data_IF_197571924619
#
_entry.id   IF_197571924619
#
_cell.length_a   1.000
_cell.length_b   1.000
_cell.length_c   1.000
_cell.angle_alpha   90.00
_cell.angle_beta   90.00
_cell.angle_gamma   90.00
#
_symmetry.space_group_name_H-M   'P 1'
#
loop_
_entity.id
_entity.type
_entity.pdbx_description
1 polymer ?
#
# COMPACT_ATOMS: atom_id res chain seq x y z
N UNK A 1 -37.26 16.25 -16.36
CA UNK A 1 -37.02 15.34 -16.15
C UNK A 1 -35.53 15.36 -16.29
N UNK A 2 -34.62 15.17 -15.96
CA UNK A 2 -32.70 14.84 -16.52
C UNK A 2 -32.89 13.56 -15.90
N UNK A 3 -32.95 12.68 -16.99
CA UNK A 3 -32.43 11.18 -16.94
C UNK A 3 -31.54 10.96 -16.62
N UNK A 4 -31.35 10.10 -15.68
CA UNK A 4 -29.76 9.78 -14.78
C UNK A 4 -29.02 9.20 -15.53
N UNK A 5 -27.54 9.78 -15.61
CA UNK A 5 -26.65 9.50 -16.35
C UNK A 5 -26.35 7.97 -16.57
N UNK A 6 -26.27 7.15 -17.12
CA UNK A 6 -25.67 5.96 -17.49
C UNK A 6 -24.74 5.71 -17.28
N UNK A 7 -24.05 4.13 -16.65
CA UNK A 7 -22.83 4.07 -16.30
C UNK A 7 -21.98 4.04 -17.67
N UNK A 8 -22.47 4.04 -18.68
CA UNK A 8 -21.89 3.86 -20.07
C UNK A 8 -21.74 5.25 -20.34
N UNK A 9 -22.34 6.50 -20.64
CA UNK A 9 -22.13 8.01 -20.61
C UNK A 9 -21.28 8.18 -19.46
N UNK A 10 -20.91 8.40 -17.95
CA UNK A 10 -20.60 8.40 -17.26
C UNK A 10 -19.08 8.07 -17.58
N UNK A 11 -18.85 7.01 -17.99
CA UNK A 11 -17.79 6.16 -18.16
C UNK A 11 -16.58 6.85 -19.46
N UNK A 12 -17.32 6.91 -20.20
CA UNK A 12 -16.71 7.66 -21.91
C UNK A 12 -16.29 9.29 -21.84
N UNK A 13 -16.90 9.98 -20.99
CA UNK A 13 -16.96 11.35 -20.74
C UNK A 13 -15.35 10.94 -19.16
N UNK A 14 -15.65 10.47 -18.46
CA UNK A 14 -14.54 10.20 -17.52
C UNK A 14 -13.12 9.74 -18.36
N UNK A 15 -13.39 9.04 -19.15
CA UNK A 15 -12.25 8.57 -19.88
C UNK A 15 -11.97 9.53 -21.34
N UNK A 16 -12.37 10.66 -21.35
CA UNK A 16 -12.40 11.95 -22.34
C UNK A 16 -12.61 11.56 -23.37
N UNK A 17 -13.53 10.50 -23.81
CA UNK A 17 -13.70 9.50 -25.33
C UNK A 17 -14.96 10.06 -25.82
N UNK A 18 -15.11 10.85 -27.12
CA UNK A 18 -16.07 10.77 -27.75
C UNK A 18 -17.18 9.64 -27.77
N UNK A 19 -18.14 9.28 -28.01
CA UNK A 19 -19.07 8.37 -28.04
C UNK A 19 -18.87 7.52 -29.07
N UNK A 20 -18.29 7.67 -30.56
CA UNK A 20 -18.02 6.78 -31.63
C UNK A 20 -16.51 6.38 -31.05
N UNK A 21 -15.36 6.99 -30.49
CA UNK A 21 -14.42 6.18 -29.70
C UNK A 21 -14.75 5.56 -28.29
N UNK A 22 -15.33 5.68 -28.02
CA UNK A 22 -16.14 4.68 -27.08
C UNK A 22 -16.60 3.21 -27.12
N UNK A 23 -17.51 3.29 -28.27
CA UNK A 23 -17.98 2.03 -28.99
C UNK A 23 -16.92 1.35 -30.08
N UNK A 24 -16.09 2.30 -29.99
CA UNK A 24 -15.06 1.49 -30.97
C UNK A 24 -14.19 0.65 -29.82
N UNK A 25 -13.77 1.45 -28.69
CA UNK A 25 -12.59 0.74 -27.45
C UNK A 25 -13.61 -0.15 -27.22
N UNK A 26 -15.06 -0.78 -27.12
CA UNK A 26 -15.65 -1.25 -26.80
C UNK A 26 -16.08 -2.43 -27.67
N UNK A 27 -15.87 -2.49 -28.78
CA UNK A 27 -16.03 -3.08 -30.16
C UNK A 27 -17.82 -3.62 -30.14
N UNK A 28 -18.14 -2.66 -29.67
CA UNK A 28 -19.66 -2.46 -30.15
C UNK A 28 -20.45 -1.65 -31.28
N UNK A 29 -21.45 -1.97 -32.09
CA UNK A 29 -22.57 -1.29 -32.55
C UNK A 29 -23.11 -0.06 -32.61
N UNK A 30 -23.29 1.47 -33.21
CA UNK A 30 -24.06 1.88 -32.66
C UNK A 30 -25.18 1.90 -32.29
N UNK A 31 -25.79 1.04 -32.86
CA UNK A 31 -27.50 0.86 -32.13
C UNK A 31 -27.31 0.27 -30.51
N UNK A 32 -25.90 -0.17 -30.40
CA UNK A 32 -25.85 -0.96 -29.16
C UNK A 32 -24.96 0.21 -28.08
N UNK A 33 -24.07 0.90 -28.71
CA UNK A 33 -23.71 2.39 -27.88
C UNK A 33 -25.22 3.04 -27.56
N UNK A 34 -25.92 3.35 -28.59
CA UNK A 34 -27.16 4.40 -28.36
C UNK A 34 -28.47 3.46 -26.97
N UNK A 35 -27.81 2.27 -26.80
CA UNK A 35 -28.69 1.50 -26.21
C UNK A 35 -28.19 2.06 -24.94
N UNK A 36 -26.72 1.85 -24.78
CA UNK A 36 -26.08 1.81 -23.59
C UNK A 36 -26.38 3.34 -22.70
N UNK A 37 -26.74 4.26 -23.83
CA UNK A 37 -26.08 5.88 -23.71
C UNK A 37 -27.90 6.30 -23.42
N UNK A 38 -29.07 5.28 -23.73
CA UNK A 38 -30.25 5.77 -23.53
C UNK A 38 -30.68 4.84 -22.19
N UNK A 39 -29.82 3.98 -21.60
CA UNK A 39 -30.04 2.89 -20.50
C UNK A 39 -31.13 1.85 -20.88
N UNK A 40 -31.43 2.12 -22.13
CA UNK A 40 -32.62 0.70 -22.41
C UNK A 40 -31.51 -1.00 -22.31
N UNK A 41 -29.91 -1.08 -22.25
CA UNK A 41 -29.26 -2.22 -22.01
C UNK A 41 -28.40 -1.47 -20.66
N UNK A 42 -28.06 -2.43 -19.96
CA UNK A 42 -26.95 -2.61 -19.03
C UNK A 42 -25.85 -2.64 -19.91
N UNK A 43 -24.61 -1.71 -19.54
CA UNK A 43 -22.86 -1.76 -19.69
C UNK A 43 -22.29 -3.18 -18.89
N UNK A 44 -21.66 -4.30 -19.27
CA UNK A 44 -21.24 -5.81 -18.62
C UNK A 44 -20.37 -5.70 -19.33
N UNK A 45 -19.48 -7.12 -18.14
CA UNK A 45 -18.38 -7.75 -18.65
C UNK A 45 -17.08 -6.72 -19.59
N UNK A 46 -16.85 -7.81 -20.38
CA UNK A 46 -15.49 -6.94 -21.15
C UNK A 46 -15.38 -5.49 -21.64
N UNK A 47 -16.87 -5.42 -21.98
CA UNK A 47 -17.35 -3.31 -22.73
C UNK A 47 -16.97 -2.63 -21.50
N UNK A 48 -17.31 -2.74 -20.08
CA UNK A 48 -17.80 -2.51 -18.79
C UNK A 48 -15.93 -1.60 -18.48
N UNK A 49 -15.31 -3.32 -18.30
CA UNK A 49 -13.85 -3.59 -17.81
C UNK A 49 -12.45 -2.36 -18.88
N UNK A 50 -13.56 -2.39 -19.91
CA UNK A 50 -12.32 -1.64 -21.13
C UNK A 50 -12.41 -0.47 -20.85
N UNK A 51 -13.98 0.22 -20.53
CA UNK A 51 -14.29 1.73 -20.33
C UNK A 51 -13.77 2.30 -18.92
N UNK A 52 -14.14 1.29 -18.00
CA UNK A 52 -13.38 1.66 -16.42
C UNK A 52 -11.90 2.26 -17.28
N UNK A 53 -11.15 1.06 -17.22
CA UNK A 53 -9.36 1.09 -17.59
C UNK A 53 -8.88 2.40 -18.17
N UNK A 54 -10.28 2.92 -19.41
CA UNK A 54 -9.62 3.78 -20.23
C UNK A 54 -10.15 5.23 -19.25
N UNK A 55 -10.91 5.18 -18.24
CA UNK A 55 -11.56 6.08 -17.68
C UNK A 55 -10.38 6.52 -16.26
N UNK A 56 -10.13 5.16 -16.02
CA UNK A 56 -9.29 4.83 -14.90
C UNK A 56 -7.69 5.63 -15.50
N UNK A 57 -7.60 5.27 -16.48
CA UNK A 57 -5.86 5.39 -17.33
C UNK A 57 -5.84 7.07 -17.61
N UNK A 58 -7.46 7.90 -18.13
CA UNK A 58 -7.15 9.36 -17.76
C UNK A 58 -7.24 10.21 -16.74
N UNK A 59 -7.65 9.96 -15.73
CA UNK A 59 -7.96 10.13 -14.55
C UNK A 59 -6.40 10.16 -13.57
N UNK A 60 -5.72 8.78 -13.98
CA UNK A 60 -4.30 8.57 -13.65
C UNK A 60 -3.42 10.25 -14.50
N UNK A 61 -3.63 10.25 -15.32
CA UNK A 61 -2.93 11.25 -16.17
C UNK A 61 -3.43 12.79 -15.49
N UNK A 62 -4.32 13.12 -14.37
CA UNK A 62 -5.04 14.39 -13.45
C UNK A 62 -4.17 13.91 -12.18
N UNK A 63 -3.49 15.01 -12.23
CA UNK A 63 -2.26 14.92 -10.24
C UNK A 63 -3.63 15.11 -9.48
N UNK A 64 -4.11 14.59 -8.44
CA UNK A 64 -4.44 15.21 -7.57
C UNK A 64 -5.94 15.40 -7.56
N UNK A 65 -6.52 14.30 -8.35
CA UNK A 65 -8.11 13.78 -8.78
C UNK A 65 -8.98 13.39 -7.54
N UNK A 66 -8.11 12.75 -6.28
CA UNK A 66 -8.28 12.42 -5.07
C UNK A 66 -7.25 13.10 -4.18
N UNK A 67 -7.53 12.96 -2.68
CA UNK A 67 -6.64 13.55 -1.58
C UNK A 67 -6.32 12.28 -1.02
N UNK A 68 -5.41 12.10 -0.76
CA UNK A 68 -5.06 11.06 0.61
C UNK A 68 -3.99 11.51 1.72
N UNK A 69 -4.26 10.55 2.90
CA UNK A 69 -2.82 10.52 3.72
C UNK A 69 -2.00 9.48 3.53
N UNK A 70 -1.04 9.49 4.37
CA UNK A 70 -0.06 8.61 4.62
C UNK A 70 0.46 8.51 5.93
N UNK A 71 -0.53 6.77 7.07
CA UNK A 71 -0.23 7.32 8.63
C UNK A 71 1.08 6.11 8.56
N UNK A 72 2.22 6.08 9.55
CA UNK A 72 3.65 5.43 9.36
C UNK A 72 4.10 4.91 8.12
N UNK A 73 4.24 6.47 7.68
CA UNK A 73 4.53 6.56 5.97
C UNK A 73 6.06 5.79 5.76
N UNK A 74 6.87 5.67 6.63
CA UNK A 74 8.52 5.11 6.85
C UNK A 74 8.87 6.20 5.84
N UNK A 75 9.07 5.70 4.86
CA UNK A 75 9.98 6.42 3.23
C UNK A 75 8.71 6.56 2.02
N UNK A 76 7.62 6.68 2.17
CA UNK A 76 6.84 6.99 1.15
C UNK A 76 6.32 5.62 0.39
N UNK A 77 6.48 4.39 0.60
CA UNK A 77 6.09 3.48 0.06
C UNK A 77 4.96 3.04 -0.58
N UNK A 78 3.59 3.09 0.26
CA UNK A 78 2.21 3.28 0.23
C UNK A 78 1.93 4.62 -0.65
N UNK A 79 2.63 5.63 -0.41
CA UNK A 79 2.28 7.08 -1.09
C UNK A 79 2.68 7.06 -2.84
N UNK A 80 4.14 6.47 -2.72
CA UNK A 80 4.28 6.35 -3.98
C UNK A 80 3.70 5.41 -5.22
N UNK A 81 2.89 4.21 -4.73
CA UNK A 81 1.73 3.44 -5.01
C UNK A 81 0.50 4.39 -5.33
N UNK A 82 -0.04 5.78 -4.62
CA UNK A 82 -1.43 5.66 -4.85
C UNK A 82 -0.84 7.19 -5.64
N UNK A 83 -0.15 8.04 -5.69
CA UNK A 83 0.56 9.08 -6.38
C UNK A 83 0.70 8.65 -8.20
N UNK A 84 1.06 7.53 -8.05
CA UNK A 84 0.97 6.93 -9.33
C UNK A 84 -0.36 6.97 -10.30
N UNK A 85 -1.36 6.89 -9.29
CA UNK A 85 -2.85 6.35 -9.81
C UNK A 85 -3.72 8.02 -9.63
N UNK A 86 -2.93 9.03 -9.67
CA UNK A 86 -2.98 10.87 -9.91
C UNK A 86 -3.47 11.05 -8.47
N UNK A 87 -3.36 10.69 -7.24
CA UNK A 87 -3.39 10.62 -5.60
C UNK A 87 -2.68 12.06 -5.80
N UNK A 88 -3.16 13.13 -4.80
CA UNK A 88 -2.56 13.77 -4.19
C UNK A 88 -2.36 13.84 -2.37
N UNK A 89 -1.30 13.36 -1.73
CA UNK A 89 -0.90 13.31 -0.81
C UNK A 89 -1.17 14.52 0.16
N UNK A 90 -2.28 14.62 1.40
CA UNK A 90 -2.44 16.24 1.90
C UNK A 90 -1.69 15.81 3.59
N UNK A 91 -0.98 14.99 3.92
CA UNK A 91 -1.04 14.33 5.37
C UNK A 91 -0.08 13.69 5.46
N UNK A 92 0.98 13.99 6.00
CA UNK A 92 2.19 12.36 6.60
C UNK A 92 2.19 12.53 8.06
N UNK A 93 2.25 11.52 8.14
CA UNK A 93 2.39 11.11 9.45
C UNK A 93 3.87 9.73 9.49
N UNK A 94 4.77 10.25 10.35
CA UNK A 94 5.93 9.54 10.24
C UNK A 94 6.69 9.66 12.47
N UNK A 95 7.15 8.40 12.59
CA UNK A 95 7.51 8.72 13.89
C UNK A 95 9.12 8.95 13.77
N UNK A 96 10.11 7.93 13.00
CA UNK A 96 11.41 8.02 13.06
C UNK A 96 11.78 8.98 12.00
N UNK A 97 12.94 10.00 12.96
CA UNK A 97 13.55 11.11 12.22
C UNK A 97 14.33 10.94 11.22
N UNK A 98 15.18 9.69 11.01
CA UNK A 98 15.56 9.48 9.67
C UNK A 98 14.67 9.15 8.39
N UNK A 99 14.15 8.30 9.11
CA UNK A 99 12.78 8.12 7.70
C UNK A 99 11.80 9.64 7.26
N UNK A 100 11.90 10.31 8.50
CA UNK A 100 11.00 11.63 7.70
C UNK A 100 12.35 12.39 7.15
N UNK A 101 13.64 12.21 7.00
CA UNK A 101 14.45 12.89 6.45
C UNK A 101 14.44 12.34 4.73
N UNK A 102 14.77 10.95 4.80
CA UNK A 102 14.58 10.30 3.82
C UNK A 102 13.44 10.42 2.89
N UNK A 103 12.10 10.51 3.86
CA UNK A 103 10.97 10.85 3.09
C UNK A 103 11.10 12.04 2.51
N UNK A 104 11.36 13.42 3.02
CA UNK A 104 11.34 14.68 2.81
C UNK A 104 12.80 15.14 1.53
N UNK A 105 13.65 14.06 1.45
CA UNK A 105 14.22 14.43 0.17
C UNK A 105 13.51 13.71 -0.91
N UNK A 106 12.82 12.89 -0.94
CA UNK A 106 12.06 12.73 -2.13
C UNK A 106 10.84 12.82 -2.02
N UNK A 107 10.24 13.57 -1.70
CA UNK A 107 8.76 14.16 -1.17
C UNK A 107 8.54 15.65 -0.83
N UNK A 108 8.87 16.68 -2.30
CA UNK A 108 8.69 17.85 -1.63
C UNK A 108 7.83 19.04 -1.24
N UNK A 109 7.16 18.28 -0.49
CA UNK A 109 5.45 18.90 0.01
C UNK A 109 5.47 20.42 1.00
N UNK A 110 3.97 20.73 0.16
CA UNK A 110 4.06 22.34 1.17
C UNK A 110 3.64 22.18 2.96
N UNK A 111 3.18 20.32 3.22
CA UNK A 111 2.89 19.87 4.56
C UNK A 111 3.45 19.51 5.48
N UNK A 112 3.85 20.05 6.82
CA UNK A 112 4.98 19.48 7.56
C UNK A 112 4.85 17.71 7.79
N UNK A 113 5.51 16.94 8.57
CA UNK A 113 5.26 15.81 8.90
C UNK A 113 4.92 15.44 10.26
N UNK A 114 3.60 14.80 10.10
CA UNK A 114 3.50 14.96 11.86
C UNK A 114 4.03 13.87 12.28
N UNK A 115 4.45 13.45 13.55
CA UNK A 115 5.41 12.74 14.45
C UNK A 115 4.60 11.50 14.66
N UNK A 116 4.42 11.64 16.23
CA UNK A 116 3.64 10.79 16.98
C UNK A 116 2.09 10.65 16.26
N UNK A 117 1.45 9.45 16.03
CA UNK A 117 0.17 9.30 15.66
C UNK A 117 -1.05 9.57 16.64
N UNK A 118 -0.33 9.20 17.89
CA UNK A 118 -1.51 9.55 18.69
C UNK A 118 -1.58 10.55 19.16
N UNK A 119 -1.45 11.46 18.70
CA UNK A 119 -1.45 13.22 18.70
C UNK A 119 -2.67 13.60 17.79
N UNK A 120 -2.54 13.03 17.06
CA UNK A 120 -3.93 13.03 16.07
C UNK A 120 -4.57 12.62 15.72
N UNK A 121 -4.74 11.09 16.55
CA UNK A 121 -6.23 10.31 17.01
C UNK A 121 -6.47 10.89 17.81
N UNK A 122 -5.70 11.60 19.14
CA UNK A 122 -6.85 12.29 19.95
C UNK A 122 -7.27 13.59 19.29
N UNK A 123 -6.73 13.99 18.20
CA UNK A 123 -7.25 15.52 17.88
C UNK A 123 -6.91 15.27 16.27
N UNK A 124 -8.26 14.77 15.69
CA UNK A 124 -8.17 14.23 14.47
C UNK A 124 -8.66 15.39 12.99
N UNK A 125 -9.48 16.39 13.58
CA UNK A 125 -9.24 17.61 13.60
C UNK A 125 -8.74 18.43 12.89
N UNK A 126 -6.94 18.13 13.40
CA UNK A 126 -5.61 18.04 12.68
C UNK A 126 -5.33 17.72 11.54
N UNK A 127 -6.19 16.67 10.84
CA UNK A 127 -5.89 16.11 10.03
C UNK A 127 -6.68 16.79 8.72
N UNK A 128 -6.32 17.06 7.72
CA UNK A 128 -7.12 17.77 6.56
C UNK A 128 -8.16 16.45 6.13
N UNK A 129 -9.40 16.74 5.71
CA UNK A 129 -10.16 16.11 4.69
C UNK A 129 -9.79 15.38 3.84
N UNK A 130 -10.09 14.20 3.54
CA UNK A 130 -9.19 13.46 2.45
C UNK A 130 -10.26 12.24 1.93
N UNK A 131 -9.97 11.79 0.72
CA UNK A 131 -10.91 10.71 0.11
C UNK A 131 -10.04 9.25 0.46
N UNK A 132 -8.86 9.30 0.87
CA UNK A 132 -8.22 7.39 1.09
C UNK A 132 -7.22 7.89 2.42
N UNK A 133 -7.71 6.82 3.07
CA UNK A 133 -6.59 6.81 4.19
C UNK A 133 -5.62 5.75 3.76
N UNK A 134 -4.09 6.01 4.24
CA UNK A 134 -3.03 4.84 3.53
C UNK A 134 -2.51 4.70 5.40
N UNK A 135 -1.92 3.50 5.65
CA UNK A 135 -1.32 2.98 6.69
C UNK A 135 -0.61 1.90 6.32
N UNK A 136 0.49 1.64 6.72
CA UNK A 136 1.31 0.58 7.42
C UNK A 136 1.37 0.21 8.56
N UNK A 137 0.39 0.35 9.65
CA UNK A 137 0.77 0.20 10.88
C UNK A 137 1.44 -1.22 11.10
N UNK A 138 2.16 -1.03 12.60
CA UNK A 138 3.04 -2.15 12.95
C UNK A 138 2.22 -3.33 13.72
N UNK A 139 2.92 -4.32 13.49
CA UNK A 139 2.43 -5.52 14.14
C UNK A 139 2.72 -5.47 15.76
N UNK A 140 1.78 -5.18 16.43
CA UNK A 140 1.92 -4.84 18.00
C UNK A 140 1.15 -6.05 18.71
N UNK A 141 1.36 -6.64 19.43
CA UNK A 141 0.09 -7.21 20.41
C UNK A 141 -1.06 -6.60 20.68
N UNK A 142 -2.20 -6.77 20.65
CA UNK A 142 -3.71 -6.52 21.56
C UNK A 142 -3.12 -6.69 23.10
N UNK A 143 -2.57 -6.06 24.05
CA UNK A 143 -2.21 -6.22 24.97
C UNK A 143 -3.86 -5.87 26.37
N UNK A 144 -4.90 -7.27 26.22
CA UNK A 144 -5.53 -6.54 26.46
C UNK A 144 -5.88 -6.37 28.21
N UNK A 145 -4.70 -6.00 28.45
CA UNK A 145 -4.54 -5.93 29.77
C UNK A 145 -4.86 -4.14 30.74
N UNK A 146 -5.52 -3.22 29.29
CA UNK A 146 -5.61 -2.36 29.74
C UNK A 146 -7.50 -2.17 29.41
N UNK A 147 -8.01 -3.21 28.65
CA UNK A 147 -9.29 -3.06 28.87
C UNK A 147 -10.33 -3.41 30.46
N UNK A 148 -9.31 -4.44 31.44
CA UNK A 148 -9.55 -4.69 32.51
C UNK A 148 -9.89 -3.48 33.79
N UNK A 149 -9.36 -2.28 33.63
CA UNK A 149 -9.03 -1.35 34.34
C UNK A 149 -9.96 -0.07 34.27
N UNK A 150 -10.56 0.15 33.12
CA UNK A 150 -11.23 1.25 33.02
C UNK A 150 -12.97 1.00 33.19
N UNK A 151 -13.46 -0.50 32.99
CA UNK A 151 -14.61 -0.89 33.25
C UNK A 151 -15.31 -0.74 34.86
N UNK A 152 -13.53 -1.07 35.62
CA UNK A 152 -14.41 -0.58 37.15
C UNK A 152 -15.32 1.26 37.26
N UNK A 153 -14.79 1.53 36.33
CA UNK A 153 -15.34 3.75 36.28
C UNK A 153 -16.40 3.97 35.80
N UNK A 154 -17.51 3.09 35.23
CA UNK A 154 -18.58 3.21 35.32
C UNK A 154 -19.17 4.62 34.02
N UNK A 155 -18.31 4.37 33.10
CA UNK A 155 -18.27 5.96 32.26
C UNK A 155 -18.91 4.67 31.18
N UNK A 156 -19.72 5.55 30.64
CA UNK A 156 -20.61 4.82 28.90
C UNK A 156 -19.88 5.25 27.67
N UNK A 157 -18.57 4.95 27.75
CA UNK A 157 -18.12 5.59 26.05
C UNK A 157 -17.87 4.52 24.97
N UNK A 158 -17.80 4.46 23.97
CA UNK A 158 -17.80 3.69 22.93
C UNK A 158 -16.69 2.65 22.87
N UNK A 159 -16.80 1.73 22.25
CA UNK A 159 -15.71 0.42 21.99
C UNK A 159 -14.42 0.78 21.94
N UNK A 160 -14.16 2.45 20.72
CA UNK A 160 -13.22 2.82 20.49
C UNK A 160 -12.41 3.11 21.83
N UNK A 161 -12.72 3.59 22.68
CA UNK A 161 -12.21 3.99 24.13
C UNK A 161 -11.95 2.44 25.40
N UNK A 162 -12.29 1.44 24.92
CA UNK A 162 -11.89 0.11 25.78
C UNK A 162 -10.80 -0.06 24.99
N UNK A 163 -10.17 -0.41 23.83
CA UNK A 163 -9.30 -0.92 23.25
C UNK A 163 -7.76 -0.11 23.16
N UNK A 164 -7.57 1.34 23.80
CA UNK A 164 -6.54 1.80 23.70
C UNK A 164 -5.22 1.17 23.94
N UNK A 165 -4.55 1.39 23.12
CA UNK A 165 -2.70 0.33 23.47
C UNK A 165 -2.48 0.16 22.04
N UNK A 166 -2.72 0.03 20.90
CA UNK A 166 -2.22 -0.37 19.62
C UNK A 166 -2.48 0.70 18.62
N UNK A 167 -1.67 1.53 18.10
CA UNK A 167 -1.28 2.10 16.75
C UNK A 167 -2.45 1.72 15.84
N UNK A 168 -3.05 0.21 15.86
CA UNK A 168 -4.18 0.12 14.73
C UNK A 168 -5.40 0.65 15.36
N UNK A 169 -5.59 1.06 16.43
CA UNK A 169 -6.21 1.98 17.07
C UNK A 169 -6.85 3.14 17.08
N UNK A 170 -5.26 3.84 16.80
CA UNK A 170 -5.07 5.12 16.26
C UNK A 170 -5.38 5.52 15.07
N UNK A 171 -5.40 4.45 14.30
CA UNK A 171 -5.63 4.31 12.73
C UNK A 171 -7.29 4.00 12.67
N UNK A 172 -8.10 3.33 13.48
CA UNK A 172 -9.00 3.27 13.60
C UNK A 172 -10.16 4.48 13.85
N UNK A 173 -9.61 4.68 15.13
CA UNK A 173 -10.20 6.43 15.29
C UNK A 173 -10.06 7.60 14.42
N UNK A 174 -8.87 7.66 13.40
CA UNK A 174 -8.88 8.46 12.38
C UNK A 174 -9.72 8.21 11.26
N UNK A 175 -9.85 6.66 11.01
CA UNK A 175 -11.15 6.53 10.02
C UNK A 175 -12.61 6.58 10.72
N UNK A 176 -12.54 6.36 12.16
CA UNK A 176 -14.37 6.82 12.33
C UNK A 176 -14.34 8.58 12.02
N UNK A 177 -13.67 9.23 12.37
CA UNK A 177 -13.50 10.70 12.35
C UNK A 177 -13.78 11.08 11.10
N UNK A 178 -12.91 11.12 10.19
CA UNK A 178 -12.72 11.28 8.86
C UNK A 178 -13.61 10.43 7.55
N UNK A 179 -14.18 9.51 8.35
CA UNK A 179 -15.18 8.40 7.23
C UNK A 179 -14.73 8.76 5.61
N UNK A 180 -13.53 8.47 5.25
CA UNK A 180 -12.82 8.16 4.04
C UNK A 180 -13.62 7.52 2.97
N UNK A 181 -13.37 7.69 1.66
CA UNK A 181 -13.91 6.92 0.78
C UNK A 181 -13.70 5.53 0.77
N UNK A 182 -12.55 5.42 1.04
CA UNK A 182 -11.86 4.40 1.21
C UNK A 182 -10.59 3.91 2.24
N UNK A 183 -10.25 2.99 2.49
CA UNK A 183 -8.86 3.05 2.81
C UNK A 183 -7.83 1.68 2.61
N UNK A 184 -6.42 1.76 2.62
CA UNK A 184 -6.27 0.71 2.30
C UNK A 184 -4.86 0.70 3.36
N UNK A 185 -4.79 -0.24 4.40
CA UNK A 185 -3.96 -1.06 5.33
C UNK A 185 -3.17 -2.07 4.92
N UNK A 186 -2.05 -1.72 5.06
CA UNK A 186 -0.81 -3.21 5.03
C UNK A 186 -0.05 -3.28 5.75
N UNK A 187 -0.01 -4.96 6.14
CA UNK A 187 0.82 -5.10 7.56
C UNK A 187 1.49 -6.50 7.04
N UNK A 188 2.26 -7.34 7.70
CA UNK A 188 2.91 -8.61 7.74
C UNK A 188 1.69 -9.81 7.44
N UNK A 189 2.48 -10.57 6.48
CA UNK A 189 1.70 -12.02 6.47
C UNK A 189 1.20 -12.66 7.66
N UNK A 190 2.04 -12.30 8.48
CA UNK A 190 1.74 -13.53 9.87
C UNK A 190 0.59 -12.81 11.04
N UNK A 191 0.26 -11.36 10.37
CA UNK A 191 -0.96 -10.56 11.20
C UNK A 191 -2.33 -11.96 11.14
N UNK A 192 -2.56 -12.16 9.77
CA UNK A 192 -3.48 -13.42 10.24
C UNK A 192 -3.93 -14.63 11.07
N UNK A 193 -2.44 -14.68 11.46
CA UNK A 193 -2.48 -15.92 11.92
C UNK A 193 -1.69 -15.62 13.55
N UNK A 194 -1.39 -14.23 14.11
CA UNK A 194 -1.24 -13.79 15.06
C UNK A 194 -1.86 -13.98 16.33
N UNK A 195 -1.22 -14.19 17.63
CA UNK A 195 -2.18 -14.51 18.74
C UNK A 195 -3.41 -15.68 18.16
N UNK A 196 -3.35 -16.54 17.44
CA UNK A 196 -4.19 -17.98 17.06
C UNK A 196 -4.92 -17.06 16.03
N UNK A 197 -4.77 -16.33 15.48
CA UNK A 197 -6.12 -15.05 14.31
C UNK A 197 -6.48 -14.21 15.04
N UNK A 198 -6.56 -13.89 17.05
CA UNK A 198 -7.43 -13.46 17.57
C UNK A 198 -7.19 -11.77 16.88
N UNK A 199 -6.02 -11.80 17.14
CA UNK A 199 -5.42 -9.94 16.35
C UNK A 199 -6.08 -10.14 14.99
N UNK A 200 -6.51 -10.71 14.45
CA UNK A 200 -6.71 -10.33 12.93
C UNK A 200 -8.27 -9.87 12.95
N UNK A 201 -9.29 -11.57 13.49
CA UNK A 201 -10.45 -11.30 13.95
C UNK A 201 -10.97 -9.97 14.46
N UNK A 202 -10.10 -9.25 15.08
CA UNK A 202 -10.44 -8.07 15.81
C UNK A 202 -10.20 -6.79 15.01
N UNK A 203 -9.41 -6.69 14.24
CA UNK A 203 -9.04 -6.04 13.34
C UNK A 203 -10.12 -5.76 12.24
N UNK A 204 -10.29 -6.78 11.74
CA UNK A 204 -11.97 -6.66 10.72
C UNK A 204 -13.35 -6.89 11.42
N UNK A 205 -13.28 -7.32 12.43
CA UNK A 205 -14.46 -6.76 13.59
C UNK A 205 -14.38 -5.06 13.41
N UNK A 206 -13.79 -4.21 13.76
CA UNK A 206 -13.65 -2.99 14.33
C UNK A 206 -14.11 -2.39 12.73
N UNK A 207 -13.44 -2.72 11.61
CA UNK A 207 -13.41 -2.55 10.41
C UNK A 207 -14.61 -2.46 9.71
N UNK A 208 -15.09 -3.93 9.95
CA UNK A 208 -16.53 -4.27 9.08
C UNK A 208 -17.54 -3.89 10.29
N UNK A 209 -17.90 -4.01 11.16
CA UNK A 209 -18.61 -4.30 12.83
C UNK A 209 -19.21 -2.42 13.16
N UNK A 210 -18.05 -2.19 13.51
CA UNK A 210 -17.87 -0.69 14.65
C UNK A 210 -18.09 0.18 13.58
N UNK A 211 -17.22 0.51 12.59
CA UNK A 211 -17.26 1.41 11.33
C UNK A 211 -17.65 1.67 10.15
N UNK A 212 -18.40 -0.37 10.12
CA UNK A 212 -19.05 -0.32 8.67
C UNK A 212 -18.78 -0.37 7.31
N UNK A 213 -17.32 -0.39 7.21
CA UNK A 213 -16.89 -0.31 6.02
C UNK A 213 -16.82 -1.84 5.59
N UNK A 214 -16.78 -1.97 4.22
CA UNK A 214 -16.84 -3.13 3.61
C UNK A 214 -15.35 -3.76 3.09
N UNK A 215 -15.16 -4.71 4.10
CA UNK A 215 -13.50 -5.04 3.73
C UNK A 215 -13.55 -6.21 3.54
N UNK A 216 -12.46 -5.98 2.57
CA UNK A 216 -11.46 -7.38 2.12
C UNK A 216 -9.99 -7.44 1.92
N UNK A 217 -9.45 -8.68 2.81
CA UNK A 217 -7.96 -8.34 2.46
C UNK A 217 -7.42 -9.51 1.69
N UNK A 218 -6.05 -9.00 1.36
CA UNK A 218 -5.43 -10.75 0.62
C UNK A 218 -3.75 -10.38 0.87
N UNK A 219 -3.13 -11.99 0.88
CA UNK A 219 -2.05 -11.72 0.94
C UNK A 219 -1.44 -11.75 -0.24
N UNK A 220 -0.37 -10.74 -0.89
CA UNK A 220 -0.10 -10.65 -2.08
C UNK A 220 1.94 -10.89 -2.00
N UNK A 221 2.20 -11.67 -2.58
CA UNK A 221 3.84 -11.46 -2.96
C UNK A 221 4.45 -10.53 -4.13
N UNK A 222 5.72 -10.69 -3.39
CA UNK A 222 6.28 -9.35 -4.28
C UNK A 222 6.82 -9.73 -5.61
N UNK A 223 7.34 -11.13 -5.55
CA UNK A 223 7.95 -11.88 -6.54
C UNK A 223 7.52 -11.86 -8.27
N UNK A 224 6.43 -11.36 -8.32
CA UNK A 224 5.95 -11.33 -9.85
C UNK A 224 6.74 -9.74 -10.48
N UNK A 225 7.09 -8.91 -9.13
CA UNK A 225 7.96 -7.37 -9.36
C UNK A 225 9.16 -7.14 -9.05
N UNK A 226 9.42 -8.40 -8.14
CA UNK A 226 10.85 -7.70 -7.85
C UNK A 226 11.45 -9.00 -7.34
N UNK A 227 12.76 -9.44 -7.51
CA UNK A 227 13.39 -10.13 -7.22
C UNK A 227 13.76 -10.88 -5.50
N UNK A 228 12.55 -10.93 -4.78
CA UNK A 228 12.15 -10.61 -3.44
C UNK A 228 10.73 -11.28 -3.22
N UNK A 229 10.89 -12.85 -2.49
CA UNK A 229 9.99 -13.12 -2.06
C UNK A 229 9.86 -12.62 -0.56
N UNK A 230 8.67 -11.05 -0.80
CA UNK A 230 8.34 -10.97 0.65
C UNK A 230 6.40 -10.70 0.42
N UNK A 231 6.00 -11.52 1.09
CA UNK A 231 4.59 -11.35 1.26
C UNK A 231 4.01 -10.19 2.49
N UNK A 232 2.92 -9.30 1.80
CA UNK A 232 2.07 -8.96 2.77
C UNK A 232 0.59 -9.28 2.50
N UNK A 233 0.36 -8.56 3.77
CA UNK A 233 -1.57 -8.35 3.81
C UNK A 233 -1.98 -7.17 3.46
N UNK A 234 -2.46 -6.77 2.84
CA UNK A 234 -3.33 -5.65 2.49
C UNK A 234 -4.91 -5.98 2.71
N UNK A 235 -5.81 -5.04 3.57
CA UNK A 235 -6.46 -4.27 4.03
C UNK A 235 -7.25 -3.72 2.86
N UNK A 236 -8.00 -3.95 2.29
CA UNK A 236 -8.88 -2.64 1.73
C UNK A 236 -10.35 -2.61 1.83
N UNK A 237 -10.96 -1.01 2.67
CA UNK A 237 -12.03 -1.12 2.90
C UNK A 237 -12.72 0.23 2.02
N UNK A 238 -13.92 -0.30 1.99
CA UNK A 238 -14.78 1.15 1.08
C UNK A 238 -16.04 1.61 1.67
N UNK A 239 -15.97 2.70 2.01
CA UNK A 239 -17.67 3.27 2.91
C UNK A 239 -18.65 2.65 2.66
N UNK A 240 -19.02 2.97 1.05
CA UNK A 240 -20.02 2.81 0.30
C UNK A 240 -20.23 1.09 0.17
N UNK A 241 -20.80 0.44 -0.16
CA UNK A 241 -20.66 -1.13 -0.68
C UNK A 241 -20.40 -0.84 -2.54
N UNK A 242 -19.45 -1.66 -2.70
CA UNK A 242 -18.94 -2.12 -4.21
C UNK A 242 -18.80 -3.35 -4.85
N UNK A 243 -18.85 -3.40 -6.10
CA UNK A 243 -18.37 -4.55 -6.55
C UNK A 243 -17.10 -5.37 -6.62
N UNK A 244 -16.38 -4.58 -5.73
CA UNK A 244 -14.43 -4.76 -5.71
C UNK A 244 -14.78 -5.90 -4.89
N UNK A 245 -13.99 -7.02 -5.87
CA UNK A 245 -13.52 -8.65 -5.35
C UNK A 245 -12.18 -8.94 -5.39
N UNK A 246 -11.21 -8.28 -4.32
CA UNK A 246 -10.19 -8.73 -4.46
C UNK A 246 -9.83 -9.93 -4.43
N UNK A 247 -9.97 -10.60 -4.08
CA UNK A 247 -9.62 -12.45 -4.95
C UNK A 247 -9.80 -12.25 -6.14
N UNK A 248 -10.25 -12.07 -6.96
CA UNK A 248 -10.82 -11.90 -8.58
C UNK A 248 -9.68 -11.23 -9.03
N UNK A 249 -9.04 -10.16 -8.40
CA UNK A 249 -8.01 -9.85 -9.25
C UNK A 249 -6.72 -10.40 -9.64
N UNK A 250 -6.45 -10.46 -10.66
CA UNK A 250 -5.13 -11.21 -11.28
C UNK A 250 -3.86 -10.56 -11.02
N UNK A 251 -3.57 -11.52 -9.51
CA UNK A 251 -1.81 -11.41 -9.56
C UNK A 251 -0.90 -12.28 -10.75
N UNK A 252 -0.13 -11.23 -11.41
CA UNK A 252 0.75 -11.59 -12.32
C UNK A 252 1.94 -13.12 -11.92
N UNK A 253 2.12 -13.58 -12.90
CA UNK A 253 3.05 -15.16 -12.62
C UNK A 253 4.44 -14.56 -11.93
N UNK A 254 4.89 -15.14 -10.88
CA UNK A 254 5.95 -15.44 -10.20
C UNK A 254 7.31 -15.72 -11.37
N UNK A 255 6.82 -16.76 -12.11
CA UNK A 255 7.29 -17.45 -13.21
C UNK A 255 8.08 -16.58 -13.57
N UNK A 256 7.65 -15.52 -14.20
CA UNK A 256 8.30 -14.15 -15.49
C UNK A 256 8.74 -13.21 -14.16
N UNK A 257 8.85 -13.41 -12.84
CA UNK A 257 9.71 -12.05 -12.45
C UNK A 257 10.84 -11.90 -12.94
N UNK A 258 11.52 -10.92 -12.46
CA UNK A 258 12.39 -10.26 -12.19
C UNK A 258 13.45 -11.19 -11.34
N UNK A 259 14.97 -11.30 -11.80
CA UNK A 259 15.87 -11.83 -11.29
C UNK A 259 16.88 -10.96 -10.28
N UNK A 260 17.59 -11.45 -9.17
CA UNK A 260 18.84 -10.84 -8.67
C UNK A 260 19.42 -9.99 -9.12
N UNK A 261 19.79 -10.20 -10.76
CA UNK A 261 21.19 -9.53 -11.08
C UNK A 261 20.02 -8.16 -11.98
N UNK A 262 19.25 -7.98 -11.72
CA UNK A 262 18.41 -7.09 -12.82
C UNK A 262 18.64 -5.49 -11.69
N UNK A 263 19.09 -6.10 -10.64
CA UNK A 263 18.79 -4.65 -9.93
C UNK A 263 20.49 -4.71 -9.05
N UNK A 264 21.44 -5.46 -9.74
CA UNK A 264 22.96 -5.92 -8.77
C UNK A 264 23.43 -4.21 -10.16
N UNK A 265 23.87 -3.36 -8.59
CA UNK A 265 25.00 -2.52 -9.34
C UNK A 265 26.43 -3.09 -10.10
N UNK A 266 27.06 -2.28 -10.84
CA UNK A 266 28.18 -3.12 -11.86
C UNK A 266 29.53 -3.61 -10.85
N UNK A 267 29.49 -1.93 -9.95
CA UNK A 267 31.04 -1.44 -9.66
C UNK A 267 30.43 -1.45 -7.83
N UNK A 268 30.81 -2.43 -7.05
CA UNK A 268 30.40 -2.07 -5.75
C UNK A 268 31.48 -1.89 -4.64
N UNK A 269 31.73 -0.90 -3.90
CA UNK A 269 32.46 -0.45 -2.62
C UNK A 269 32.81 -2.38 -2.29
N UNK A 270 34.36 -1.77 -2.40
CA UNK A 270 34.18 -3.32 -1.26
C UNK A 270 34.34 -3.21 0.47
N UNK A 271 33.97 -2.36 0.48
CA UNK A 271 33.41 -2.39 1.74
C UNK A 271 31.98 -3.46 2.08
N UNK A 272 31.46 -3.30 1.08
CA UNK A 272 30.37 -3.99 1.15
C UNK A 272 30.27 -5.36 1.64
N UNK A 273 31.81 -6.14 1.06
CA UNK A 273 32.27 -7.17 1.03
C UNK A 273 32.45 -7.89 2.60
N UNK A 274 31.42 -8.66 2.65
CA UNK A 274 31.83 -9.31 3.98
C UNK A 274 33.19 -9.84 4.43
N UNK A 275 33.88 -9.06 5.65
CA UNK A 275 35.21 -9.90 6.46
C UNK A 275 35.79 -11.36 6.57
N UNK A 276 36.78 -11.67 6.61
CA UNK A 276 36.81 -12.92 6.46
C UNK A 276 36.66 -13.34 7.70
N UNK A 277 36.71 -12.83 9.42
CA UNK A 277 36.13 -13.14 10.40
C UNK A 277 34.52 -13.24 10.57
N UNK A 278 34.30 -12.47 9.85
CA UNK A 278 32.32 -12.61 9.62
C UNK A 278 31.71 -13.82 8.73
N UNK A 279 32.22 -13.65 7.57
CA UNK A 279 32.34 -14.92 6.90
C UNK A 279 32.27 -15.89 7.26
N UNK A 280 33.24 -16.54 8.48
CA UNK A 280 33.73 -17.78 8.90
C UNK A 280 32.89 -18.06 10.22
N UNK A 281 32.57 -17.10 10.69
CA UNK A 281 31.55 -16.81 11.63
C UNK A 281 30.24 -17.19 11.57
N UNK A 282 29.74 -16.66 10.36
CA UNK A 282 28.20 -16.68 9.50
C UNK A 282 28.28 -18.36 9.52
N UNK A 283 29.26 -18.53 8.24
CA UNK A 283 29.35 -20.29 8.11
C UNK A 283 29.23 -21.22 9.03
N UNK A 284 30.57 -21.16 10.62
CA UNK A 284 29.89 -21.70 11.50
C UNK A 284 28.57 -21.68 11.98
N UNK A 285 28.03 -20.66 12.19
CA UNK A 285 26.45 -20.28 13.40
C UNK A 285 25.82 -21.16 12.47
N UNK A 286 25.66 -21.25 10.69
CA UNK A 286 24.53 -21.83 10.03
C UNK A 286 24.42 -23.10 10.34
N UNK A 287 26.19 -24.24 10.37
CA UNK A 287 26.45 -25.58 10.46
C UNK A 287 25.71 -25.94 11.80
N UNK A 288 26.58 -25.23 13.23
CA UNK A 288 25.51 -25.46 14.29
C UNK A 288 24.41 -25.49 14.04
N UNK A 289 22.99 -24.15 13.45
CA UNK A 289 21.84 -24.28 13.47
C UNK A 289 21.33 -25.46 12.56
N UNK A 290 22.08 -25.99 11.55
CA UNK A 290 21.69 -27.14 10.85
C UNK A 290 21.89 -28.33 11.61
N UNK A 291 22.99 -28.33 12.15
CA UNK A 291 22.99 -29.85 12.91
C UNK A 291 22.49 -29.86 14.44
N UNK A 292 21.55 -28.68 14.62
CA UNK A 292 20.54 -29.24 15.88
C UNK A 292 19.45 -28.74 14.93
N UNK A 293 18.79 -28.92 13.94
CA UNK A 293 17.48 -29.42 13.37
C UNK A 293 17.10 -27.77 13.02
N UNK A 294 17.90 -26.47 13.45
CA UNK A 294 17.56 -25.51 13.40
C UNK A 294 17.72 -24.77 11.83
N UNK A 295 16.73 -23.78 11.27
CA UNK A 295 16.70 -23.21 10.26
C UNK A 295 17.78 -22.27 10.54
N UNK A 296 19.42 -21.47 9.71
CA UNK A 296 19.64 -20.52 9.92
C UNK A 296 19.25 -19.53 8.97
N UNK A 297 19.04 -18.09 9.12
CA UNK A 297 19.09 -17.61 7.54
C UNK A 297 19.73 -16.78 6.89
N UNK A 298 21.10 -17.33 6.80
CA UNK A 298 22.38 -17.27 6.01
C UNK A 298 22.31 -17.68 4.87
N UNK A 299 22.37 -16.78 3.76
CA UNK A 299 21.68 -17.76 2.38
C UNK A 299 22.39 -16.61 1.54
N UNK A 300 23.28 -17.30 0.38
CA UNK A 300 24.13 -16.25 -0.37
C UNK A 300 23.33 -16.73 -1.81
N UNK A 301 23.12 -15.91 -2.24
CA UNK A 301 22.21 -15.06 -4.41
C UNK A 301 23.14 -14.85 -4.91
N UNK A 302 23.06 -15.91 -6.07
CA UNK A 302 23.58 -15.97 -7.88
C UNK A 302 22.53 -14.64 -8.46
N UNK A 303 22.73 -14.14 -9.55
CA UNK A 303 22.61 -13.31 -10.39
C UNK A 303 20.94 -13.52 -10.58
N UNK A 304 20.93 -15.22 -11.06
CA UNK A 304 19.85 -15.92 -11.26
C UNK A 304 18.48 -15.78 -10.49
N UNK A 305 18.60 -15.84 -9.14
CA UNK A 305 17.76 -16.44 -7.89
C UNK A 305 16.75 -14.76 -7.67
N UNK A 306 16.17 -15.54 -6.80
CA UNK A 306 15.04 -14.71 -6.08
C UNK A 306 15.04 -14.62 -4.46
N UNK A 307 15.60 -13.68 -3.87
CA UNK A 307 15.93 -13.44 -3.03
C UNK A 307 14.58 -14.17 -1.60
N UNK A 308 15.07 -13.63 0.06
CA UNK A 308 14.33 -13.55 0.85
C UNK A 308 14.31 -12.36 1.03
N UNK A 309 13.06 -12.26 2.30
CA UNK A 309 12.46 -11.10 2.25
C UNK A 309 13.88 -10.16 3.06
N UNK A 310 14.22 -9.21 2.57
CA UNK A 310 14.86 -7.93 3.33
C UNK A 310 14.46 -7.69 4.26
N UNK A 311 14.62 -7.50 5.50
CA UNK A 311 14.65 -7.27 7.08
C UNK A 311 14.60 -5.78 7.71
N UNK A 312 14.00 -5.25 8.40
CA UNK A 312 14.99 -4.41 8.99
C UNK A 312 16.29 -4.86 9.75
N UNK A 313 16.71 -5.79 10.16
CA UNK A 313 17.63 -6.38 11.05
C UNK A 313 18.75 -6.55 10.05
N UNK A 314 18.63 -6.31 8.59
CA UNK A 314 19.94 -6.58 7.51
C UNK A 314 21.01 -5.40 7.72
N UNK A 315 20.65 -4.60 8.49
CA UNK A 315 22.21 -3.29 8.94
C UNK A 315 23.26 -4.30 9.42
N UNK A 316 22.83 -5.74 10.74
CA UNK A 316 23.72 -6.28 11.36
C UNK A 316 24.57 -6.85 10.80
N UNK A 317 24.47 -7.82 9.89
CA UNK A 317 25.30 -8.56 9.22
C UNK A 317 24.96 -9.43 8.24
N UNK A 318 23.63 -8.94 7.24
CA UNK A 318 23.15 -9.20 6.22
C UNK A 318 23.03 -10.56 5.74
N UNK A 319 23.13 -11.24 6.52
CA UNK A 319 22.88 -12.77 6.24
C UNK A 319 21.99 -13.01 5.51
N UNK A 320 20.99 -12.70 5.61
CA UNK A 320 19.24 -13.06 4.82
C UNK A 320 19.86 -12.97 3.11
N UNK A 321 20.61 -11.80 2.71
CA UNK A 321 20.78 -11.86 1.55
C UNK A 321 22.09 -11.40 1.42
N UNK A 322 22.80 -12.59 1.01
CA UNK A 322 24.34 -12.25 0.83
C UNK A 322 24.49 -12.66 -0.93
N UNK A 323 25.33 -11.59 -1.79
CA UNK A 323 25.14 -11.87 -2.70
C UNK A 323 26.96 -12.48 -3.10
N UNK A 324 26.75 -13.46 -4.51
CA UNK A 324 28.01 -14.13 -4.70
C UNK A 324 28.74 -13.37 -5.59
N UNK A 325 30.12 -13.84 -4.77
CA UNK A 325 31.16 -12.82 -5.58
C UNK A 325 32.35 -13.72 -6.49
N UNK A 326 32.57 -13.87 -7.94
CA UNK A 326 33.18 -14.87 -8.41
C UNK A 326 34.28 -14.62 -7.54
N UNK A 327 35.26 -15.72 -7.36
CA UNK A 327 36.47 -15.94 -6.80
C UNK A 327 36.71 -15.11 -5.36
N UNK A 328 35.45 -14.45 -4.44
CA UNK A 328 35.80 -13.83 -3.72
C UNK A 328 35.12 -14.30 -2.47
N UNK A 329 34.34 -13.63 -1.68
CA UNK A 329 33.99 -13.73 -0.07
C UNK A 329 32.28 -13.17 -0.48
N UNK A 330 31.35 -13.81 -0.52
CA UNK A 330 30.13 -13.06 -0.94
C UNK A 330 29.65 -11.36 0.06
N UNK A 331 29.36 -10.66 -0.99
CA UNK A 331 28.75 -9.28 0.01
C UNK A 331 27.81 -8.88 0.46
N UNK A 332 27.10 -7.64 1.02
CA UNK A 332 25.74 -7.43 1.36
C UNK A 332 25.31 -6.55 -0.11
N UNK A 333 24.35 -6.46 0.07
CA UNK A 333 23.45 -5.52 -0.63
C UNK A 333 23.81 -3.81 -0.49
N UNK A 334 24.26 -3.43 -1.33
CA UNK A 334 24.22 -1.74 -1.28
C UNK A 334 22.46 -1.12 -0.89
N UNK A 335 22.80 0.13 -0.37
CA UNK A 335 21.58 0.93 -0.02
C UNK A 335 20.53 1.10 -1.55
N UNK A 336 21.28 1.18 -2.32
CA UNK A 336 20.75 1.75 -3.70
C UNK A 336 20.29 0.21 -4.51
N UNK A 337 20.94 -0.38 -4.02
CA UNK A 337 20.15 -2.38 -4.40
C UNK A 337 19.30 -2.34 -3.54
N UNK A 338 19.25 -2.33 -2.14
CA UNK A 338 17.99 -2.38 -1.90
C UNK A 338 16.86 -1.43 -1.81
N UNK A 339 17.05 -0.17 -2.48
CA UNK A 339 16.20 0.85 -3.40
C UNK A 339 15.27 0.11 -4.37
N UNK A 340 16.22 -0.44 -5.00
CA UNK A 340 15.72 -0.98 -6.65
C UNK A 340 15.10 -2.07 -5.75
N UNK A 341 15.35 -3.21 -5.06
CA UNK A 341 14.80 -4.57 -4.69
C UNK A 341 13.81 -4.22 -4.08
N UNK A 342 13.07 -3.40 -3.57
CA UNK A 342 12.22 -2.69 -2.75
C UNK A 342 11.15 -1.68 -3.88
N UNK A 343 11.83 -1.70 -5.26
CA UNK A 343 10.96 -0.65 -6.42
C UNK A 343 10.45 0.82 -5.84
N UNK A 344 11.38 1.23 -5.41
CA UNK A 344 11.75 2.50 -5.24
C UNK A 344 12.00 3.69 -6.06
N UNK A 345 12.91 2.72 -6.96
CA UNK A 345 13.97 3.46 -8.35
C UNK A 345 13.83 1.81 -9.27
N UNK A 346 13.32 2.31 -10.86
CA UNK A 346 13.99 1.56 -11.55
C UNK A 346 15.39 2.14 -11.57
N UNK A 347 16.33 0.90 -12.69
CA UNK A 347 17.71 0.72 -12.93
C UNK A 347 17.76 2.02 -13.45
N UNK A 348 17.30 2.34 -14.47
CA UNK A 348 16.90 3.31 -15.61
C UNK A 348 16.11 4.38 -15.21
N UNK A 349 15.60 4.57 -14.33
CA UNK A 349 14.45 5.41 -13.74
C UNK A 349 15.09 6.77 -13.04
N UNK A 350 14.47 7.27 -12.92
CA UNK A 350 14.75 8.48 -11.48
C UNK A 350 15.35 7.73 -10.08
N UNK A 351 16.77 8.12 -9.87
CA UNK A 351 17.24 7.66 -8.37
C UNK A 351 16.37 7.78 -7.04
N UNK A 352 16.32 7.00 -6.45
CA UNK A 352 15.60 7.49 -5.24
C UNK A 352 16.96 7.82 -4.54
N UNK A 353 16.26 9.55 -3.55
CA UNK A 353 17.52 10.32 -2.79
C UNK A 353 17.59 9.24 -1.54
N UNK A 354 18.97 8.79 -1.36
CA UNK A 354 19.54 8.83 -0.50
C UNK A 354 20.50 9.53 0.47
N UNK A 355 20.60 10.59 0.92
CA UNK A 355 21.26 11.30 0.80
C UNK A 355 20.90 11.88 2.64
N UNK A 356 21.88 12.35 3.36
CA UNK A 356 21.59 12.48 4.54
C UNK A 356 21.35 11.39 5.88
N UNK A 357 21.27 10.09 5.69
CA UNK A 357 21.06 9.37 6.34
C UNK A 357 22.15 8.05 5.75
N UNK A 358 22.63 7.71 7.20
CA UNK A 358 23.65 5.96 6.88
C UNK A 358 23.37 5.22 6.32
N UNK A 359 24.29 4.52 5.79
CA UNK A 359 23.64 3.14 5.60
C UNK A 359 23.02 2.03 6.50
N UNK A 360 23.08 2.15 7.36
CA UNK A 360 22.65 1.52 8.60
C UNK A 360 20.95 1.75 8.86
N UNK A 361 20.55 2.64 8.90
CA UNK A 361 19.64 3.72 8.71
C UNK A 361 18.46 3.03 7.58
N UNK A 362 19.17 3.67 6.56
CA UNK A 362 18.76 3.34 4.41
C UNK A 362 18.45 1.37 5.25
N UNK A 363 18.88 0.66 5.38
CA UNK A 363 18.76 -0.76 5.32
C UNK A 363 17.25 -0.79 6.34
N UNK A 364 17.55 -0.22 7.76
CA UNK A 364 16.19 -0.59 8.49
C UNK A 364 15.07 0.03 7.57
N UNK A 365 15.07 1.11 7.05
CA UNK A 365 13.76 1.24 6.60
C UNK A 365 13.74 0.79 4.98
N UNK A 366 14.46 0.64 3.87
CA UNK A 366 14.05 -0.68 3.61
C UNK A 366 13.38 -2.26 3.75
N UNK A 367 14.04 -2.72 4.92
CA UNK A 367 13.89 -3.95 5.72
C UNK A 367 12.10 -3.85 6.02
N UNK A 368 11.67 -2.20 6.48
CA UNK A 368 10.29 -1.78 6.88
C UNK A 368 9.43 -1.16 5.57
N UNK A 369 10.41 -1.70 4.95
CA UNK A 369 9.07 -0.56 3.78
C UNK A 369 8.59 -1.58 3.17
N UNK A 370 7.20 -0.96 2.28
CA UNK A 370 6.80 -1.91 1.35
C UNK A 370 6.66 -1.93 0.00
N UNK A 371 6.81 -3.14 -0.84
CA UNK A 371 7.54 -2.86 -2.41
C UNK A 371 6.24 -2.06 -2.82
N UNK A 372 6.90 -0.65 -3.68
CA UNK A 372 6.12 0.29 -4.42
C UNK A 372 4.94 -0.58 -5.51
N UNK A 373 6.06 -1.62 -6.25
CA UNK A 373 5.38 -2.26 -7.24
C UNK A 373 4.20 -2.85 -6.83
N UNK A 374 4.23 -3.37 -5.63
CA UNK A 374 3.09 -4.42 -5.22
C UNK A 374 1.85 -3.51 -4.96
N UNK A 375 2.23 -1.93 -4.17
CA UNK A 375 1.40 -0.83 -3.53
C UNK A 375 0.38 -0.08 -5.09
N UNK A 376 1.41 -0.08 -5.90
CA UNK A 376 0.76 0.58 -7.50
C UNK A 376 -0.12 -0.36 -8.01
N UNK A 377 -0.11 -1.92 -8.12
CA UNK A 377 -0.83 -2.83 -8.49
C UNK A 377 -2.01 -2.95 -7.64
N UNK A 378 -1.84 -2.59 -5.93
CA UNK A 378 -3.26 -2.91 -5.16
C UNK A 378 -4.02 -1.23 -5.52
N UNK A 379 -3.57 -0.21 -6.03
CA UNK A 379 -4.22 1.17 -6.09
C UNK A 379 -4.50 1.22 -7.55
N UNK A 380 -3.77 0.36 -8.74
CA UNK A 380 -4.50 0.47 -9.92
C UNK A 380 -6.06 -0.72 -9.87
N UNK A 381 -5.76 -1.79 -8.70
CA UNK A 381 -6.70 -2.82 -8.66
C UNK A 381 -8.33 -1.93 -8.36
N UNK A 382 -8.07 -1.11 -7.27
CA UNK A 382 -9.26 0.03 -6.42
C UNK A 382 -9.86 0.54 -7.09
N UNK A 383 -9.05 1.56 -8.19
CA UNK A 383 -9.16 2.73 -8.89
C UNK A 383 -10.31 3.11 -9.16
N UNK A 384 -10.87 1.78 -10.58
CA UNK A 384 -12.08 2.01 -10.79
C UNK A 384 -13.16 2.31 -9.98
N UNK A 385 -13.13 1.59 -8.31
CA UNK A 385 -14.42 1.44 -7.17
C UNK A 385 -14.36 2.74 -6.48
N UNK A 386 -12.73 3.27 -6.50
CA UNK A 386 -12.74 4.58 -5.54
C UNK A 386 -13.27 5.45 -6.53
N UNK A 387 -12.85 6.01 -8.57
CA UNK A 387 -13.71 6.42 -8.97
C UNK A 387 -15.27 6.42 -8.69
N UNK A 388 -15.81 5.61 -8.88
CA UNK A 388 -17.21 4.93 -9.10
C UNK A 388 -17.49 5.97 -7.10
N UNK A 389 -17.16 5.42 -5.96
CA UNK A 389 -17.57 5.98 -4.75
C UNK A 389 -17.34 7.01 -4.68
N UNK A 390 -16.43 8.05 -5.57
CA UNK A 390 -16.06 9.68 -4.87
C UNK A 390 -17.22 10.47 -6.38
N UNK A 391 -17.44 9.89 -7.39
CA UNK A 391 -19.05 10.21 -8.11
C UNK A 391 -20.03 10.32 -7.55
N UNK A 392 -20.23 9.42 -6.71
CA UNK A 392 -21.94 9.62 -6.35
C UNK A 392 -21.77 10.33 -5.09
N UNK A 393 -20.83 10.98 -4.49
CA UNK A 393 -20.92 11.73 -3.33
C UNK A 393 -20.99 13.15 -3.79
N UNK A 394 -20.59 13.49 -5.32
CA UNK A 394 -20.68 14.41 -6.08
C UNK A 394 -22.40 14.58 -6.57
N UNK A 395 -23.28 13.40 -6.63
CA UNK A 395 -24.19 13.70 -7.03
C UNK A 395 -24.94 13.89 -6.24
N UNK A 396 -24.97 13.43 -4.72
CA UNK A 396 -25.61 13.82 -3.79
C UNK A 396 -25.54 15.05 -3.23
N UNK A 397 -24.68 15.64 -3.26
CA UNK A 397 -24.31 17.50 -2.97
C UNK A 397 -24.74 18.21 -3.71
N UNK A 398 -25.16 17.85 -5.15
CA UNK A 398 -25.81 18.74 -5.92
C UNK A 398 -27.47 18.53 -5.97
N UNK A 399 -27.81 17.61 -5.27
CA UNK A 399 -29.48 17.36 -4.75
C UNK A 399 -30.43 18.65 -4.42
N UNK A 400 -29.68 19.29 -3.05
CA UNK A 400 -30.59 20.09 -2.26
C UNK A 400 -30.76 21.41 -2.51
N UNK A 401 -29.31 21.91 -3.69
CA UNK A 401 -29.89 22.90 -4.16
C UNK A 401 -30.85 23.70 -5.30
N UNK A 402 -31.02 22.49 -5.90
CA UNK A 402 -32.02 22.74 -7.14
C UNK A 402 -33.64 22.39 -6.65
N UNK A 403 -33.98 21.86 -5.60
CA UNK A 403 -35.29 22.29 -4.36
C UNK A 403 -35.14 23.53 -4.24
N UNK A 404 -34.62 24.35 -3.55
CA UNK A 404 -34.75 25.42 -2.58
C UNK A 404 -35.55 26.36 -4.09
N UNK A 405 -35.06 26.75 -5.27
CA UNK A 405 -35.27 27.58 -6.49
C UNK A 405 -36.38 27.65 -7.09
N UNK A 406 -36.97 26.39 -7.10
CA UNK A 406 -38.53 26.08 -7.86
C UNK A 406 -39.57 25.93 -6.67
N UNK A 407 -39.59 26.77 -5.20
CA UNK A 407 -40.51 26.80 -4.45
C UNK A 407 -41.05 28.29 -3.87
#
# INVERSE_FOLDING_TARGET
>A
VAGAITTFTRLHQQAGLSFDEAIRLIEVSKSTGYRYQSGKSELKGPALKLLQEAAAARIAETPGWFRFIDLFAGIGGLRKGFEHIGGRCVFTSEWDANSQKTYRNNFPDNHPIGGDIRQYSENPDLIPTHNVLLAGFPCQPFSLAGVSKKNSLGRKHGFLDETQGTLFFDTAQIIAHHRPAAFVLENVKNLESHDGGKTFKTIMKVLREDLGYHVQSRVISSEPWVPQKRQRIFIVGFREPTDFDFSAVQVPSARNGPKLGSILEKDVDPKYTLSKKLWEYLQNYKKKHEAAGNGFGCSVFGPNDVTRTLSQRYYKDGSEILVAQPGSRPRRLTPRECARLMGFEEVDGTPFILKDVSDTQLYRQFGNAVVVPVVKFVAASIMPYLIQALSAETDDCETPRQRAANG
#
